data_IF_074304096771
#
_entry.id   IF_074304096771
#
_cell.length_a   1.000
_cell.length_b   1.000
_cell.length_c   1.000
_cell.angle_alpha   90.00
_cell.angle_beta   90.00
_cell.angle_gamma   90.00
#
_symmetry.space_group_name_H-M   'P 1'
#
loop_
_entity.id
_entity.type
_entity.pdbx_description
1 polymer ?
#
# COMPACT_ATOMS: atom_id res chain seq x y z
N UNK A 1 -52.15 -59.37 -7.61
CA UNK A 1 -52.83 -60.17 -8.97
C UNK A 1 -51.83 -59.54 -9.73
N UNK A 2 -51.55 -60.23 -10.76
CA UNK A 2 -50.44 -60.43 -12.27
C UNK A 2 -49.49 -59.28 -11.44
N UNK A 3 -48.44 -60.38 -11.69
CA UNK A 3 -47.25 -60.14 -12.18
C UNK A 3 -47.04 -60.23 -13.95
N UNK A 4 -46.28 -59.04 -14.05
CA UNK A 4 -45.33 -58.96 -15.65
C UNK A 4 -43.59 -58.81 -15.08
N UNK A 5 -43.43 -60.10 -15.74
CA UNK A 5 -42.26 -60.18 -15.72
C UNK A 5 -41.49 -59.39 -17.19
N UNK A 6 -40.78 -58.43 -17.32
CA UNK A 6 -39.85 -57.87 -18.06
C UNK A 6 -38.56 -58.68 -18.45
N UNK A 7 -38.34 -59.70 -19.27
CA UNK A 7 -37.43 -60.02 -19.97
C UNK A 7 -36.07 -58.67 -20.01
N UNK A 8 -35.14 -59.26 -19.41
CA UNK A 8 -33.55 -58.42 -20.05
C UNK A 8 -32.95 -58.74 -21.05
N UNK A 9 -32.65 -58.38 -22.24
CA UNK A 9 -31.93 -58.90 -23.22
C UNK A 9 -30.45 -58.31 -22.85
N UNK A 10 -29.82 -58.93 -22.46
CA UNK A 10 -28.29 -58.43 -22.14
C UNK A 10 -27.85 -59.07 -23.39
N UNK A 11 -27.76 -57.29 -24.37
CA UNK A 11 -26.64 -57.46 -25.76
C UNK A 11 -24.86 -57.60 -25.36
N UNK A 12 -24.01 -58.45 -25.71
CA UNK A 12 -22.61 -58.57 -25.35
C UNK A 12 -22.43 -57.75 -26.27
N UNK A 13 -22.31 -56.33 -26.59
CA UNK A 13 -21.41 -55.73 -27.60
C UNK A 13 -19.81 -55.94 -27.27
N UNK A 14 -18.70 -56.96 -27.88
CA UNK A 14 -17.71 -56.76 -27.99
C UNK A 14 -16.94 -55.28 -28.70
N UNK A 15 -17.34 -54.49 -28.08
CA UNK A 15 -16.48 -52.95 -28.24
C UNK A 15 -15.04 -53.42 -27.68
N UNK A 16 -14.40 -53.16 -29.16
CA UNK A 16 -12.49 -52.90 -29.25
C UNK A 16 -12.19 -52.12 -28.28
N UNK A 17 -12.17 -51.79 -27.48
CA UNK A 17 -11.37 -50.47 -26.39
C UNK A 17 -9.91 -50.51 -27.10
N UNK A 18 -10.15 -49.34 -28.10
CA UNK A 18 -9.34 -48.58 -28.53
C UNK A 18 -8.51 -47.79 -27.30
N UNK A 19 -7.92 -48.75 -26.79
CA UNK A 19 -6.58 -48.00 -25.57
C UNK A 19 -5.67 -46.75 -26.52
N UNK A 20 -6.38 -45.77 -26.62
CA UNK A 20 -5.11 -44.45 -26.98
C UNK A 20 -4.21 -44.52 -25.99
N UNK A 21 -3.24 -44.32 -26.31
CA UNK A 21 -2.08 -44.27 -25.31
C UNK A 21 -2.41 -42.20 -24.71
N UNK A 22 -2.53 -42.87 -22.83
CA UNK A 22 -2.39 -41.43 -22.49
C UNK A 22 -0.95 -40.75 -23.14
N UNK A 23 -1.24 -39.66 -23.78
CA UNK A 23 0.32 -38.85 -24.12
C UNK A 23 0.06 -37.85 -22.81
N UNK A 24 0.70 -38.12 -22.08
CA UNK A 24 1.16 -37.45 -20.86
C UNK A 24 2.01 -36.72 -21.82
N UNK A 25 1.21 -35.06 -22.03
CA UNK A 25 1.57 -33.56 -22.15
C UNK A 25 1.96 -32.95 -21.07
N UNK A 26 3.07 -33.11 -20.89
CA UNK A 26 3.71 -32.14 -19.97
C UNK A 26 4.01 -30.77 -20.37
N UNK A 27 3.14 -30.85 -21.78
CA UNK A 27 3.02 -29.55 -22.02
C UNK A 27 2.14 -28.43 -21.38
N UNK A 28 1.01 -28.76 -21.18
CA UNK A 28 -0.03 -28.28 -20.75
C UNK A 28 0.47 -27.73 -19.39
N UNK A 29 1.18 -28.62 -18.70
CA UNK A 29 1.53 -28.13 -16.98
C UNK A 29 2.57 -26.96 -16.90
N UNK A 30 3.04 -26.66 -17.89
CA UNK A 30 4.28 -26.03 -17.92
C UNK A 30 3.54 -24.32 -18.58
N UNK A 31 2.56 -24.34 -19.26
CA UNK A 31 2.09 -23.22 -20.55
C UNK A 31 1.27 -22.78 -19.21
N UNK A 32 0.26 -23.63 -18.42
CA UNK A 32 -0.69 -23.28 -16.92
C UNK A 32 0.29 -22.43 -15.97
N UNK A 33 1.49 -23.01 -16.09
CA UNK A 33 2.11 -22.39 -14.54
C UNK A 33 2.79 -21.21 -15.40
N UNK A 34 3.32 -20.65 -16.37
CA UNK A 34 3.26 -19.64 -17.60
C UNK A 34 2.36 -18.61 -17.24
N UNK A 35 0.95 -19.12 -17.32
CA UNK A 35 0.01 -18.02 -17.15
C UNK A 35 0.46 -17.50 -16.29
N UNK A 36 -0.30 -18.29 -15.15
CA UNK A 36 -0.18 -18.50 -13.35
C UNK A 36 0.73 -17.00 -12.67
N UNK A 37 1.96 -17.09 -13.44
CA UNK A 37 2.77 -16.75 -12.87
C UNK A 37 2.80 -15.26 -13.53
N UNK A 38 1.89 -15.00 -14.71
CA UNK A 38 2.14 -13.73 -15.76
C UNK A 38 1.29 -13.54 -15.10
N UNK A 39 0.16 -13.67 -14.61
CA UNK A 39 -1.10 -13.51 -13.81
C UNK A 39 -0.82 -12.83 -12.22
N UNK A 40 -0.06 -13.54 -11.83
CA UNK A 40 0.30 -13.16 -9.92
C UNK A 40 1.21 -11.85 -10.38
N UNK A 41 1.97 -12.02 -11.51
CA UNK A 41 3.04 -10.53 -11.97
C UNK A 41 2.02 -9.42 -12.29
N UNK A 42 0.94 -9.70 -12.89
CA UNK A 42 -0.22 -8.43 -13.27
C UNK A 42 -0.73 -7.82 -11.80
N UNK A 43 -1.24 -8.83 -10.97
CA UNK A 43 -2.01 -8.40 -10.03
C UNK A 43 -1.09 -7.75 -8.81
N UNK A 44 0.08 -7.91 -8.87
CA UNK A 44 1.39 -7.73 -8.10
C UNK A 44 1.59 -6.09 -8.30
N UNK A 45 1.60 -5.85 -9.85
CA UNK A 45 1.99 -4.34 -10.49
C UNK A 45 0.72 -3.40 -9.97
N UNK A 46 -0.71 -4.15 -10.36
CA UNK A 46 -1.75 -3.66 -10.28
C UNK A 46 -1.66 -3.09 -8.18
N UNK A 47 -2.10 -4.07 -7.58
CA UNK A 47 -1.57 -3.54 -6.37
C UNK A 47 -0.85 -2.39 -5.71
N UNK A 48 0.96 -2.92 -6.28
CA UNK A 48 1.28 -1.77 -5.94
C UNK A 48 1.20 -0.30 -6.45
N UNK A 49 0.86 -0.16 -7.70
CA UNK A 49 0.50 0.98 -8.79
C UNK A 49 -1.19 1.49 -7.64
N UNK A 50 -1.78 0.83 -7.04
CA UNK A 50 -3.13 1.02 -6.08
C UNK A 50 -2.42 1.58 -4.98
N UNK A 51 -1.34 0.88 -4.09
CA UNK A 51 -0.94 1.28 -2.81
C UNK A 51 -0.10 3.02 -3.15
N UNK A 52 0.66 3.05 -4.07
CA UNK A 52 1.46 4.29 -4.55
C UNK A 52 0.12 5.04 -4.62
N UNK A 53 -0.62 4.64 -5.17
CA UNK A 53 -1.70 6.21 -5.55
C UNK A 53 -2.49 6.58 -4.27
N UNK A 54 -2.78 5.74 -3.71
CA UNK A 54 -3.34 5.91 -2.13
C UNK A 54 -2.38 7.19 -1.46
N UNK A 55 -1.41 6.48 -1.34
CA UNK A 55 -0.59 7.22 -0.38
C UNK A 55 -0.04 8.55 -0.98
N UNK A 56 -0.05 8.45 -2.38
CA UNK A 56 -0.28 10.45 -3.18
C UNK A 56 -1.30 10.87 -2.60
N UNK A 57 -2.08 10.24 -2.92
CA UNK A 57 -3.60 11.02 -2.74
C UNK A 57 -3.95 11.40 -1.10
N UNK A 58 -3.79 10.81 -0.33
CA UNK A 58 -3.41 10.79 1.53
C UNK A 58 -2.43 11.97 1.59
N UNK A 59 -1.40 11.88 0.82
CA UNK A 59 -0.53 13.25 1.35
C UNK A 59 -0.81 14.33 0.60
N UNK A 60 -1.28 14.70 -0.74
CA UNK A 60 -2.25 15.62 -1.18
C UNK A 60 -3.34 16.40 -0.30
N UNK A 61 -4.07 15.30 -0.13
CA UNK A 61 -5.44 15.35 0.65
C UNK A 61 -4.93 16.20 2.63
N UNK A 62 -3.97 15.56 3.03
CA UNK A 62 -3.33 16.22 4.05
C UNK A 62 -2.20 17.45 3.77
N UNK A 63 -1.74 17.66 2.59
CA UNK A 63 -1.11 19.03 2.23
C UNK A 63 -1.79 19.96 1.81
N UNK A 64 -3.33 19.67 1.14
CA UNK A 64 -4.02 20.57 1.29
C UNK A 64 -4.79 21.22 2.42
N UNK A 65 -5.33 20.23 3.64
CA UNK A 65 -5.69 20.63 4.95
C UNK A 65 -4.30 21.69 5.72
N UNK A 66 -3.68 21.28 5.40
CA UNK A 66 -2.57 22.51 6.22
C UNK A 66 -2.70 23.85 5.79
N UNK A 67 -3.30 24.56 7.09
CA UNK A 67 -3.26 26.16 7.23
C UNK A 67 -2.21 26.45 8.58
N UNK A 68 -1.59 27.02 7.67
CA UNK A 68 -0.17 28.28 8.52
C UNK A 68 -1.14 28.86 9.80
N UNK A 69 -0.51 29.03 10.49
CA UNK A 69 -0.82 30.32 11.61
C UNK A 69 -1.35 31.52 11.21
N UNK A 70 -2.14 32.13 11.51
CA UNK A 70 -2.81 33.15 11.07
C UNK A 70 -1.44 34.83 11.86
N UNK A 71 -1.15 35.28 10.79
CA UNK A 71 -0.15 36.35 11.18
C UNK A 71 1.59 35.56 10.28
N UNK A 72 1.59 34.61 9.80
CA UNK A 72 2.63 34.51 9.83
C UNK A 72 2.88 34.02 8.21
N UNK A 73 3.86 34.83 7.67
CA UNK A 73 4.66 34.21 6.34
C UNK A 73 5.51 33.37 5.99
N UNK A 74 5.06 32.98 4.76
CA UNK A 74 6.36 31.57 3.92
C UNK A 74 7.58 32.18 4.83
N UNK A 75 8.26 31.26 5.06
CA UNK A 75 9.94 31.49 5.25
C UNK A 75 10.52 29.94 5.76
N UNK A 76 11.78 30.11 5.11
CA UNK A 76 12.73 28.96 5.17
C UNK A 76 13.24 29.09 6.77
N UNK A 77 12.93 27.87 7.21
CA UNK A 77 13.71 27.29 8.12
C UNK A 77 14.78 26.63 8.52
N UNK A 78 15.82 26.97 9.53
CA UNK A 78 16.91 26.79 9.68
C UNK A 78 17.27 26.05 10.89
N UNK A 79 18.53 25.07 11.03
CA UNK A 79 18.85 24.55 12.43
C UNK A 79 19.13 25.68 13.37
N UNK A 80 18.71 25.53 14.59
CA UNK A 80 18.98 26.82 15.60
C UNK A 80 18.06 28.12 15.55
N UNK A 81 17.07 28.36 14.53
CA UNK A 81 16.16 28.96 14.68
C UNK A 81 14.69 28.12 15.78
N UNK A 82 14.12 29.68 15.78
CA UNK A 82 13.23 29.05 17.32
C UNK A 82 11.60 29.10 17.00
N UNK A 83 11.05 28.07 17.03
CA UNK A 83 9.92 28.00 16.14
C UNK A 83 9.01 28.71 17.37
N UNK A 84 7.59 29.48 16.75
CA UNK A 84 7.15 30.33 17.32
C UNK A 84 6.10 29.74 17.93
N UNK A 85 5.29 30.25 19.06
CA UNK A 85 3.81 29.32 19.92
C UNK A 85 3.32 29.05 19.37
N UNK A 86 2.55 29.37 17.90
CA UNK A 86 1.51 29.17 17.07
C UNK A 86 1.89 27.72 16.25
N UNK A 87 3.01 27.54 15.75
CA UNK A 87 3.27 26.37 15.09
C UNK A 87 3.65 25.14 16.03
N UNK A 88 3.61 25.78 17.61
CA UNK A 88 3.78 24.05 18.50
C UNK A 88 2.23 23.48 18.26
N UNK A 89 1.99 24.17 18.16
CA UNK A 89 0.19 23.50 18.76
C UNK A 89 -0.09 21.92 18.13
N UNK A 90 -0.39 21.02 18.72
CA UNK A 90 -0.92 19.96 18.28
C UNK A 90 -1.20 19.63 17.04
N UNK A 91 -1.98 20.03 16.12
CA UNK A 91 -2.32 20.31 14.75
C UNK A 91 -1.39 20.39 14.05
N UNK A 92 -0.31 20.81 14.65
CA UNK A 92 1.19 20.88 13.37
C UNK A 92 2.56 20.02 13.91
N UNK A 93 2.17 18.98 14.96
CA UNK A 93 2.26 17.67 14.84
C UNK A 93 2.56 16.59 13.86
N UNK A 94 3.62 16.15 13.41
CA UNK A 94 3.79 15.38 12.57
C UNK A 94 4.14 13.36 13.08
N UNK A 95 2.81 12.55 12.86
CA UNK A 95 3.42 11.52 13.64
C UNK A 95 4.30 10.54 12.81
N UNK A 96 5.92 10.41 13.18
CA UNK A 96 6.54 10.36 12.63
C UNK A 96 6.88 8.65 11.62
N UNK A 97 5.82 7.64 12.59
CA UNK A 97 5.63 6.22 12.31
C UNK A 97 4.45 6.28 10.58
N UNK A 98 4.11 7.23 10.46
CA UNK A 98 3.04 7.54 9.13
C UNK A 98 3.71 8.10 7.99
N UNK A 99 4.71 8.77 8.75
CA UNK A 99 5.72 9.19 7.34
C UNK A 99 7.14 8.78 6.94
N UNK A 100 7.68 7.51 8.06
CA UNK A 100 8.69 7.12 7.73
C UNK A 100 9.92 7.98 8.36
N UNK A 101 9.85 8.51 9.67
CA UNK A 101 11.02 9.32 10.03
C UNK A 101 11.11 8.30 11.67
N UNK A 102 12.43 8.37 11.35
CA UNK A 102 12.93 8.10 12.85
C UNK A 102 12.53 8.70 14.02
N UNK A 103 11.87 8.02 15.22
CA UNK A 103 11.52 8.57 16.31
C UNK A 103 12.31 9.59 16.53
N UNK A 104 11.67 10.25 17.26
CA UNK A 104 12.23 11.90 17.59
C UNK A 104 12.76 11.45 18.82
N UNK A 105 14.11 11.83 19.32
CA UNK A 105 14.57 11.96 20.83
C UNK A 105 13.96 12.10 22.08
N UNK A 106 14.16 12.02 23.35
CA UNK A 106 13.05 12.86 24.02
C UNK A 106 13.14 13.80 24.72
N UNK A 107 11.99 14.68 24.64
CA UNK A 107 11.82 16.23 24.35
C UNK A 107 12.19 16.69 23.04
N UNK A 108 11.89 16.06 22.14
CA UNK A 108 11.62 16.37 20.64
C UNK A 108 10.54 16.29 20.03
N UNK A 109 10.00 16.44 19.08
CA UNK A 109 8.42 16.19 17.82
C UNK A 109 8.96 16.72 17.09
N UNK A 110 8.18 16.31 15.87
CA UNK A 110 8.08 16.95 14.30
C UNK A 110 7.34 17.89 14.20
N UNK A 111 7.17 18.83 13.81
CA UNK A 111 6.41 20.14 13.21
C UNK A 111 6.29 20.59 12.02
N UNK A 112 5.08 20.18 11.20
CA UNK A 112 5.06 20.67 9.70
C UNK A 112 5.12 21.97 9.86
N UNK A 113 5.48 22.52 9.07
CA UNK A 113 5.53 24.18 8.80
C UNK A 113 5.59 23.81 7.48
N UNK A 114 4.57 24.79 7.01
CA UNK A 114 4.39 24.83 5.21
C UNK A 114 4.96 23.12 4.29
N UNK A 115 5.59 23.07 3.72
CA UNK A 115 5.81 21.53 3.36
C UNK A 115 6.92 21.21 3.72
N UNK A 116 6.98 21.28 4.98
CA UNK A 116 8.72 21.13 5.08
C UNK A 116 8.18 20.63 6.88
N UNK A 117 9.57 19.31 7.08
CA UNK A 117 8.85 18.89 8.50
C UNK A 117 10.10 19.15 9.57
N UNK A 118 10.20 19.94 10.55
CA UNK A 118 10.77 20.43 11.50
C UNK A 118 10.58 19.73 12.72
N UNK A 119 12.23 18.81 13.35
CA UNK A 119 12.40 18.72 14.53
C UNK A 119 12.59 19.54 15.75
N UNK A 120 11.43 19.71 16.52
CA UNK A 120 11.50 20.76 17.34
C UNK A 120 11.68 20.21 18.42
N UNK A 121 12.55 21.38 19.59
CA UNK A 121 12.92 20.96 20.86
C UNK A 121 11.33 21.50 21.97
N UNK A 122 10.41 20.44 23.04
CA UNK A 122 9.65 20.85 23.36
C UNK A 122 9.63 21.75 24.42
N UNK A 123 10.66 22.25 25.07
CA UNK A 123 10.61 23.39 26.38
C UNK A 123 11.03 24.45 25.55
N UNK A 124 11.64 24.65 24.48
CA UNK A 124 12.45 25.84 23.70
C UNK A 124 12.02 26.55 22.84
N UNK A 125 11.65 25.24 21.90
CA UNK A 125 10.96 25.90 20.71
C UNK A 125 11.65 25.61 19.88
N UNK A 126 13.43 25.31 19.52
CA UNK A 126 14.30 25.29 19.16
C UNK A 126 14.38 24.05 18.16
N UNK A 127 14.66 24.66 16.80
CA UNK A 127 14.93 23.53 15.26
C UNK A 127 16.14 23.33 15.64
N UNK A 128 15.93 22.02 15.71
CA UNK A 128 17.30 21.33 15.74
C UNK A 128 17.77 20.67 14.58
N UNK A 129 16.41 20.00 13.63
CA UNK A 129 16.72 19.75 11.80
C UNK A 129 15.35 20.22 11.27
N UNK A 130 15.51 20.58 9.65
CA UNK A 130 15.09 20.73 9.01
C UNK A 130 14.73 19.32 7.88
N UNK A 131 13.58 19.03 7.86
CA UNK A 131 13.60 17.45 6.34
C UNK A 131 12.09 19.13 5.52
N UNK A 132 13.05 19.01 4.07
CA UNK A 132 12.29 19.87 3.46
C UNK A 132 11.91 19.52 2.20
N UNK A 133 10.12 19.62 1.85
CA UNK A 133 9.76 19.16 0.68
C UNK A 133 9.01 17.86 1.33
N UNK A 134 8.72 17.63 2.54
CA UNK A 134 8.07 16.61 2.62
C UNK A 134 6.54 15.91 2.60
N UNK A 135 6.04 17.20 1.91
CA UNK A 135 4.48 17.32 1.66
C UNK A 135 4.37 18.28 0.44
N UNK A 136 5.26 18.19 -0.33
CA UNK A 136 4.84 17.99 -1.71
C UNK A 136 4.38 17.60 -2.52
#
# INVERSE_FOLDING_TARGET
>A
MLTAAVALSVLVGAGAANAQPYRNDHRDHRDDRRVEQQYDRRMDKAERKYDRNVRKAERKYRASAYQRPSGYAYRHWNRGDRLPPAYRDQRYRVDYRTYGLSAPPRGYYYTRVDNDVVLTAAATGLVASVIVGMFQ
#
